data_IF_579779784582
#
_entry.id   IF_579779784582
#
_cell.length_a   1.000
_cell.length_b   1.000
_cell.length_c   1.000
_cell.angle_alpha   90.00
_cell.angle_beta   90.00
_cell.angle_gamma   90.00
#
_symmetry.space_group_name_H-M   'P 1'
#
loop_
_entity.id
_entity.type
_entity.pdbx_description
1 polymer ?
#
# COMPACT_ATOMS: atom_id res chain seq x y z
N UNK A 1 -12.98 25.50 -3.18
CA UNK A 1 -11.47 24.03 -3.46
C UNK A 1 -11.96 23.30 -4.71
N UNK A 2 -11.05 22.94 -4.81
CA UNK A 2 -11.24 21.93 -6.65
C UNK A 2 -12.37 22.37 -7.26
N UNK A 3 -12.07 22.44 -8.93
CA UNK A 3 -13.19 23.37 -9.55
C UNK A 3 -14.74 22.60 -9.15
N UNK A 4 -15.72 23.99 -9.44
CA UNK A 4 -16.97 24.12 -9.52
C UNK A 4 -17.12 24.33 -10.40
N UNK A 5 -18.51 23.77 -11.18
CA UNK A 5 -19.06 24.09 -12.74
C UNK A 5 -20.14 25.39 -12.19
N UNK A 6 -19.88 26.84 -12.90
CA UNK A 6 -20.18 28.09 -12.23
C UNK A 6 -21.79 27.90 -13.29
N UNK A 7 -22.12 26.68 -14.00
CA UNK A 7 -23.64 26.76 -14.39
C UNK A 7 -23.80 28.03 -15.00
N UNK A 8 -22.87 28.51 -15.75
CA UNK A 8 -22.88 29.67 -16.83
C UNK A 8 -23.33 29.07 -18.81
N UNK A 9 -24.24 29.20 -19.18
CA UNK A 9 -24.54 29.13 -20.24
C UNK A 9 -23.46 29.85 -21.50
N UNK A 10 -23.19 30.92 -21.07
CA UNK A 10 -22.55 31.87 -21.51
C UNK A 10 -21.38 32.51 -20.53
N UNK A 11 -20.34 32.96 -21.03
CA UNK A 11 -18.82 33.27 -21.00
C UNK A 11 -18.91 34.81 -21.52
N UNK A 12 -18.13 35.62 -21.24
CA UNK A 12 -18.16 37.05 -21.99
C UNK A 12 -16.48 36.48 -22.74
N UNK A 13 -16.78 36.87 -24.25
CA UNK A 13 -15.70 36.46 -24.51
C UNK A 13 -15.49 34.98 -25.30
N UNK A 14 -16.11 34.37 -25.28
CA UNK A 14 -16.81 32.82 -25.62
C UNK A 14 -17.94 33.07 -26.92
N UNK A 15 -17.90 32.51 -27.97
CA UNK A 15 -18.66 32.45 -28.90
C UNK A 15 -19.67 31.15 -29.40
N UNK A 16 -19.37 30.55 -28.08
CA UNK A 16 -20.22 29.07 -28.16
C UNK A 16 -20.79 29.37 -26.49
N UNK A 17 -22.20 28.57 -26.30
CA UNK A 17 -22.43 27.98 -25.18
C UNK A 17 -21.75 26.89 -24.49
N UNK A 18 -21.85 26.59 -23.19
CA UNK A 18 -21.50 25.98 -22.60
C UNK A 18 -22.46 24.54 -22.25
N UNK A 19 -23.01 23.64 -22.34
CA UNK A 19 -23.36 22.59 -21.81
C UNK A 19 -22.66 21.92 -20.55
N UNK A 20 -23.21 21.70 -19.24
CA UNK A 20 -23.26 21.21 -18.14
C UNK A 20 -24.22 20.35 -17.85
N UNK A 21 -23.79 19.33 -17.89
CA UNK A 21 -24.96 18.33 -16.85
C UNK A 21 -24.71 18.14 -15.48
N UNK A 22 -23.23 18.12 -15.17
CA UNK A 22 -23.13 17.68 -13.75
C UNK A 22 -23.54 17.61 -12.49
N UNK A 23 -24.49 19.13 -12.56
CA UNK A 23 -25.42 19.35 -11.43
C UNK A 23 -26.24 18.51 -11.06
N UNK A 24 -26.90 18.08 -11.90
CA UNK A 24 -27.78 16.93 -11.60
C UNK A 24 -27.75 15.87 -11.75
N UNK A 25 -26.46 15.25 -11.43
CA UNK A 25 -26.09 14.04 -11.47
C UNK A 25 -25.80 13.33 -10.03
N UNK A 26 -26.26 12.62 -10.01
CA UNK A 26 -26.31 11.77 -8.60
C UNK A 26 -24.65 10.45 -8.71
N UNK A 27 -24.30 10.40 -7.44
CA UNK A 27 -23.22 9.04 -7.31
C UNK A 27 -23.89 7.43 -8.38
N UNK A 28 -25.29 7.52 -8.70
CA UNK A 28 -25.33 6.40 -9.19
C UNK A 28 -25.17 6.68 -11.05
N UNK A 29 -25.07 8.04 -11.52
CA UNK A 29 -24.38 8.39 -13.01
C UNK A 29 -23.49 7.97 -13.04
N UNK A 30 -22.85 7.99 -11.69
CA UNK A 30 -21.24 7.34 -11.78
C UNK A 30 -21.00 6.35 -11.62
N UNK A 31 -21.36 5.51 -10.40
CA UNK A 31 -21.38 3.81 -10.66
C UNK A 31 -22.78 3.20 -10.40
N UNK A 32 -23.31 3.10 -11.97
CA UNK A 32 -24.68 2.36 -11.67
C UNK A 32 -25.40 1.64 -11.28
N UNK A 33 -23.77 0.68 -10.39
CA UNK A 33 -24.33 -0.44 -9.56
C UNK A 33 -24.46 -0.04 -8.12
N UNK A 34 -23.93 1.19 -8.01
CA UNK A 34 -23.98 1.59 -6.87
C UNK A 34 -25.42 1.43 -6.02
N UNK A 35 -25.11 1.17 -4.51
CA UNK A 35 -26.90 0.78 -3.83
C UNK A 35 -27.38 1.93 -4.01
N UNK A 36 -28.81 2.01 -4.02
CA UNK A 36 -30.17 3.13 -4.10
C UNK A 36 -29.51 4.05 -2.58
N UNK A 37 -28.76 3.29 -1.72
CA UNK A 37 -28.94 4.00 -0.36
C UNK A 37 -27.88 5.40 -0.20
N UNK A 38 -26.81 4.92 -1.23
CA UNK A 38 -25.44 5.68 -1.66
C UNK A 38 -25.27 6.24 -3.24
N UNK A 39 -26.15 5.68 -4.31
CA UNK A 39 -26.22 6.31 -5.47
C UNK A 39 -27.08 7.38 -5.60
N UNK A 40 -28.37 7.88 -4.91
CA UNK A 40 -28.90 9.23 -4.40
C UNK A 40 -28.04 10.15 -4.37
N UNK A 41 -26.67 10.06 -3.79
CA UNK A 41 -25.62 11.26 -3.47
C UNK A 41 -24.97 12.04 -4.32
N UNK A 42 -26.02 13.31 -3.96
CA UNK A 42 -25.37 14.55 -4.94
C UNK A 42 -23.65 14.78 -4.47
N UNK A 43 -23.25 15.21 -5.85
CA UNK A 43 -21.98 16.13 -5.27
C UNK A 43 -22.07 17.42 -6.40
N UNK A 44 -21.34 18.15 -6.04
CA UNK A 44 -21.60 19.77 -6.46
C UNK A 44 -19.91 20.34 -7.03
N UNK A 45 -19.26 19.63 -7.04
CA UNK A 45 -17.91 19.93 -7.27
C UNK A 45 -16.37 18.43 -7.50
N UNK A 46 -15.31 18.68 -8.31
CA UNK A 46 -14.64 17.85 -8.53
C UNK A 46 -14.25 16.74 -6.51
N UNK A 47 -13.96 17.66 -5.87
CA UNK A 47 -13.78 17.39 -4.22
C UNK A 47 -14.66 16.70 -3.70
N UNK A 48 -15.62 16.64 -3.84
CA UNK A 48 -16.94 16.06 -3.22
C UNK A 48 -16.87 14.55 -4.04
N UNK A 49 -16.94 14.68 -5.47
CA UNK A 49 -17.28 13.58 -6.25
C UNK A 49 -15.67 12.14 -5.77
N UNK A 50 -14.08 13.05 -5.60
CA UNK A 50 -13.57 12.36 -5.40
C UNK A 50 -13.25 11.82 -4.12
N UNK A 51 -14.42 12.17 -3.33
CA UNK A 51 -14.07 11.65 -1.85
C UNK A 51 -15.26 10.94 -1.72
N UNK A 52 -16.36 10.55 -2.31
CA UNK A 52 -17.26 10.07 -2.42
C UNK A 52 -16.53 8.47 -3.61
N UNK A 53 -15.74 8.54 -4.91
CA UNK A 53 -15.51 7.69 -5.13
C UNK A 53 -14.39 6.87 -4.29
N UNK A 54 -13.65 7.70 -3.60
CA UNK A 54 -12.23 7.29 -3.03
C UNK A 54 -13.04 6.39 -1.59
N UNK A 55 -13.99 6.91 -1.04
CA UNK A 55 -14.75 5.93 -0.01
C UNK A 55 -14.93 4.61 -0.41
N UNK A 56 -15.93 4.75 -1.77
CA UNK A 56 -16.70 3.82 -2.42
C UNK A 56 -15.70 2.88 -2.79
N UNK A 57 -14.46 2.77 -3.35
CA UNK A 57 -13.40 2.10 -3.23
C UNK A 57 -12.83 1.48 -2.48
N UNK A 58 -12.55 2.18 -1.48
CA UNK A 58 -11.74 1.63 -0.52
C UNK A 58 -12.20 1.21 0.91
N UNK A 59 -13.59 1.43 1.47
CA UNK A 59 -14.49 0.79 2.52
C UNK A 59 -15.14 -0.68 2.12
N UNK A 60 -14.15 -1.54 2.55
CA UNK A 60 -15.25 -2.93 2.41
C UNK A 60 -16.53 -2.73 3.07
N UNK A 61 -16.56 -2.37 4.33
CA UNK A 61 -17.89 -2.56 5.10
C UNK A 61 -18.95 -1.54 4.77
N UNK A 62 -19.98 -2.58 4.19
CA UNK A 62 -21.11 -1.55 3.21
C UNK A 62 -21.79 -0.70 4.61
N UNK A 63 -22.03 -0.98 5.54
CA UNK A 63 -22.46 -0.07 6.60
C UNK A 63 -21.66 1.24 7.10
N UNK A 64 -20.09 0.87 7.46
CA UNK A 64 -19.66 2.06 7.45
C UNK A 64 -19.11 2.88 6.03
N UNK A 65 -19.28 2.21 4.99
CA UNK A 65 -19.29 2.49 3.74
C UNK A 65 -20.39 3.71 3.48
N UNK A 66 -21.61 3.16 3.68
CA UNK A 66 -22.87 4.39 3.66
C UNK A 66 -22.64 4.86 4.62
N UNK A 67 -22.31 4.96 5.74
CA UNK A 67 -22.39 6.27 6.78
C UNK A 67 -21.09 6.87 6.47
N UNK A 68 -19.84 6.60 6.11
CA UNK A 68 -18.79 7.72 5.71
C UNK A 68 -19.23 8.65 4.11
N UNK A 69 -20.17 7.63 3.29
CA UNK A 69 -20.32 8.76 2.36
C UNK A 69 -21.22 9.61 2.52
N UNK A 70 -22.13 9.20 3.61
CA UNK A 70 -23.34 10.04 3.91
C UNK A 70 -22.73 11.56 4.44
N UNK A 71 -21.61 11.19 5.46
CA UNK A 71 -20.74 11.98 6.25
C UNK A 71 -20.18 12.72 5.41
N UNK A 72 -20.31 13.97 4.92
CA UNK A 72 -19.63 15.06 4.54
C UNK A 72 -18.27 15.66 5.05
N UNK A 73 -18.39 15.66 6.59
CA UNK A 73 -16.98 16.20 7.05
C UNK A 73 -16.05 15.09 7.45
N UNK A 74 -16.34 13.44 7.00
CA UNK A 74 -15.48 12.14 7.20
C UNK A 74 -14.48 13.09 5.39
N UNK A 75 -13.25 13.38 5.73
CA UNK A 75 -12.17 13.60 4.69
C UNK A 75 -11.68 12.48 4.51
N UNK A 76 -12.05 11.83 2.69
CA UNK A 76 -11.08 11.04 2.95
C UNK A 76 -10.94 11.33 1.30
N UNK A 77 -9.57 11.02 0.59
CA UNK A 77 -9.41 11.20 -1.17
C UNK A 77 -8.16 10.68 -0.61
N UNK A 78 -8.11 9.91 -2.24
CA UNK A 78 -6.90 9.33 -2.78
C UNK A 78 -6.39 9.34 -4.53
N UNK A 79 -5.36 9.64 -4.76
CA UNK A 79 -4.62 10.09 -5.75
C UNK A 79 -5.92 9.35 -6.91
N UNK A 80 -6.03 8.21 -7.00
CA UNK A 80 -7.36 7.52 -8.33
C UNK A 80 -8.84 7.74 -7.54
N UNK A 81 -9.01 8.22 -6.40
CA UNK A 81 -10.32 9.16 -6.79
C UNK A 81 -10.67 10.32 -7.29
N UNK A 82 -9.45 11.37 -6.92
CA UNK A 82 -9.01 12.37 -7.59
C UNK A 82 -9.38 12.06 -9.14
N UNK A 83 -8.08 11.66 -9.78
CA UNK A 83 -8.12 11.04 -11.62
C UNK A 83 -9.28 11.24 -11.93
N UNK A 84 -9.95 9.92 -11.10
CA UNK A 84 -11.39 9.47 -11.95
C UNK A 84 -12.58 10.68 -11.54
N UNK A 85 -12.24 11.17 -10.31
CA UNK A 85 -13.62 12.90 -10.73
C UNK A 85 -13.14 13.74 -11.51
N UNK A 86 -12.02 14.27 -12.11
CA UNK A 86 -11.33 14.87 -13.20
C UNK A 86 -12.25 14.47 -14.56
N UNK A 87 -11.63 13.30 -14.58
CA UNK A 87 -11.88 12.66 -15.93
C UNK A 87 -13.70 12.47 -16.01
N UNK A 88 -14.41 12.29 -15.17
CA UNK A 88 -15.72 12.61 -14.90
C UNK A 88 -16.20 14.07 -15.01
N UNK A 89 -15.97 14.42 -14.70
CA UNK A 89 -16.36 16.21 -14.94
C UNK A 89 -15.69 16.88 -16.06
N UNK A 90 -14.41 16.38 -16.58
CA UNK A 90 -14.06 16.64 -18.37
C UNK A 90 -15.22 16.30 -18.96
N UNK A 91 -16.13 14.96 -18.77
CA UNK A 91 -16.88 14.51 -19.86
C UNK A 91 -18.47 14.83 -19.47
N UNK A 92 -18.44 15.77 -18.47
CA UNK A 92 -19.90 16.66 -18.56
C UNK A 92 -19.96 17.65 -17.88
N UNK A 93 -18.86 18.28 -17.98
CA UNK A 93 -18.49 19.99 -17.87
C UNK A 93 -18.06 20.53 -18.79
N UNK A 94 -18.59 21.03 -19.72
CA UNK A 94 -17.51 22.16 -20.99
C UNK A 94 -16.53 22.96 -20.35
N UNK A 95 -16.60 23.29 -19.56
CA UNK A 95 -15.92 24.57 -18.81
C UNK A 95 -14.55 23.59 -18.40
N UNK A 96 -14.82 22.55 -17.65
CA UNK A 96 -13.93 21.63 -17.32
C UNK A 96 -13.15 21.17 -18.56
N UNK A 97 -13.81 20.58 -20.02
CA UNK A 97 -13.44 19.93 -20.54
C UNK A 97 -12.32 21.34 -21.29
N UNK A 98 -12.45 22.23 -21.60
CA UNK A 98 -12.27 23.61 -22.20
C UNK A 98 -11.06 23.55 -21.19
N UNK A 99 -10.89 24.31 -20.01
CA UNK A 99 -9.71 24.23 -19.11
C UNK A 99 -9.32 22.90 -19.06
N UNK A 100 -9.02 21.86 -19.04
CA UNK A 100 -7.63 21.16 -19.47
C UNK A 100 -7.29 21.23 -20.94
N UNK A 101 -8.38 21.35 -21.63
CA UNK A 101 -7.55 21.61 -23.38
C UNK A 101 -6.82 22.50 -23.42
N UNK A 102 -7.23 23.89 -23.02
CA UNK A 102 -6.18 25.00 -22.73
C UNK A 102 -5.09 25.03 -22.11
N UNK A 103 -4.42 24.10 -20.30
CA UNK A 103 -3.83 23.78 -19.91
C UNK A 103 -2.27 23.08 -20.06
N UNK A 104 -1.41 24.26 -20.06
CA UNK A 104 -0.37 23.39 -20.02
C UNK A 104 0.36 22.28 -19.94
N UNK A 105 0.05 21.88 -18.68
CA UNK A 105 0.46 21.02 -17.86
C UNK A 105 1.04 21.46 -16.66
N UNK A 106 0.96 22.32 -16.45
CA UNK A 106 2.14 23.45 -15.00
C UNK A 106 1.16 23.15 -13.80
N UNK A 107 1.76 22.96 -12.51
CA UNK A 107 1.01 22.36 -11.17
C UNK A 107 -0.14 23.62 -11.13
N UNK A 108 -1.08 23.17 -10.62
CA UNK A 108 -2.08 24.44 -10.06
C UNK A 108 -1.91 24.68 -8.84
N UNK A 109 -1.75 25.43 -8.05
CA UNK A 109 -1.79 25.93 -6.19
C UNK A 109 -3.26 26.48 -5.74
N UNK A 110 -3.79 25.42 -5.16
CA UNK A 110 -5.25 26.39 -4.44
C UNK A 110 -4.54 27.54 -3.71
N UNK A 111 -5.37 28.28 -3.81
CA UNK A 111 -4.94 30.07 -2.85
C UNK A 111 -5.37 29.62 -1.60
N UNK A 112 -6.03 28.73 -1.16
CA UNK A 112 -6.69 28.29 0.52
C UNK A 112 -7.33 26.93 0.49
N UNK A 113 -6.83 26.05 1.68
CA UNK A 113 -7.96 24.55 2.04
C UNK A 113 -8.84 25.43 2.66
N UNK A 114 -10.19 25.20 2.13
CA UNK A 114 -11.43 25.26 2.98
C UNK A 114 -11.79 24.24 4.03
N UNK A 115 -10.21 23.05 4.03
CA UNK A 115 -10.41 21.65 4.80
C UNK A 115 -9.30 22.09 5.95
N UNK A 116 -9.67 21.80 6.76
CA UNK A 116 -8.49 22.09 7.99
C UNK A 116 -7.73 20.69 8.25
N UNK A 117 -7.77 19.40 7.61
CA UNK A 117 -7.72 17.77 8.47
C UNK A 117 -6.64 17.65 6.98
N UNK A 118 -6.86 18.30 5.61
CA UNK A 118 -5.73 18.21 4.48
C UNK A 118 -4.86 18.95 4.47
N UNK A 119 -3.67 19.21 4.56
CA UNK A 119 -2.84 20.21 4.01
C UNK A 119 -3.28 20.67 2.43
N UNK A 120 -2.95 22.14 2.59
CA UNK A 120 -3.04 22.45 1.23
C UNK A 120 -2.21 22.09 0.38
N UNK A 121 -0.92 21.54 0.71
CA UNK A 121 0.36 21.37 -0.34
C UNK A 121 -0.31 20.03 -0.61
N UNK A 122 -0.70 19.18 -0.22
CA UNK A 122 -1.11 17.98 -0.14
C UNK A 122 -2.54 18.13 -1.52
N UNK A 123 -3.47 18.74 -1.10
CA UNK A 123 -4.40 19.04 -1.91
C UNK A 123 -3.68 19.65 -3.67
N UNK A 124 -3.06 20.27 -3.37
CA UNK A 124 -2.74 20.70 -4.58
C UNK A 124 -1.49 19.90 -5.40
N UNK A 125 -1.04 19.01 -4.66
CA UNK A 125 -0.18 17.48 -5.23
C UNK A 125 -1.48 16.59 -6.23
N UNK A 126 -2.48 16.17 -5.30
CA UNK A 126 -3.79 15.56 -5.76
C UNK A 126 -4.44 15.94 -6.68
N UNK A 127 -4.33 17.74 -7.11
CA UNK A 127 -5.47 18.35 -8.00
C UNK A 127 -4.14 18.42 -9.33
N UNK A 128 -3.19 18.92 -9.01
CA UNK A 128 -1.96 18.52 -10.25
C UNK A 128 -2.35 16.90 -11.05
N UNK A 129 -2.00 16.09 -10.01
CA UNK A 129 -2.02 14.25 -10.41
C UNK A 129 -3.41 14.33 -11.19
N UNK A 130 -4.61 14.73 -10.61
CA UNK A 130 -5.62 14.43 -11.04
C UNK A 130 -5.83 15.19 -12.46
N UNK A 131 -5.59 16.50 -12.46
CA UNK A 131 -5.20 17.74 -14.08
C UNK A 131 -4.60 16.61 -14.64
N UNK A 132 -3.38 16.31 -14.83
CA UNK A 132 -2.27 15.23 -15.82
C UNK A 132 -3.23 14.27 -16.20
N UNK A 133 -3.80 13.58 -14.89
CA UNK A 133 -4.33 12.05 -15.67
C UNK A 133 -5.90 12.45 -16.70
N UNK A 134 -6.28 13.44 -15.93
CA UNK A 134 -7.71 13.79 -17.15
C UNK A 134 -7.33 14.12 -18.44
N UNK A 135 -6.11 14.94 -18.51
CA UNK A 135 -5.32 15.64 -20.02
C UNK A 135 -5.52 14.36 -21.10
N UNK A 136 -4.88 12.92 -20.09
CA UNK A 136 -4.51 11.88 -21.13
C UNK A 136 -5.39 10.77 -21.21
N UNK A 137 -6.63 11.02 -20.22
CA UNK A 137 -7.76 10.09 -20.05
C UNK A 137 -8.75 10.18 -20.55
N UNK A 138 -9.67 9.43 -20.95
CA UNK A 138 -10.80 9.20 -20.81
C UNK A 138 -11.81 8.63 -19.96
N UNK A 139 -12.95 9.16 -19.90
CA UNK A 139 -13.87 8.78 -18.51
C UNK A 139 -14.58 7.21 -19.12
N UNK A 140 -14.40 6.84 -20.35
CA UNK A 140 -15.09 5.16 -20.78
C UNK A 140 -13.93 4.73 -20.26
N UNK A 141 -12.66 5.23 -20.36
CA UNK A 141 -11.55 3.95 -20.19
C UNK A 141 -11.43 3.60 -18.35
N UNK A 142 -12.00 4.77 -17.61
CA UNK A 142 -12.20 5.01 -16.27
C UNK A 142 -13.44 3.62 -15.81
N UNK A 143 -12.94 2.96 -15.08
CA UNK A 143 -13.78 1.97 -14.06
C UNK A 143 -13.80 2.60 -12.40
N UNK A 144 -14.69 2.41 -11.94
CA UNK A 144 -15.06 2.63 -10.62
C UNK A 144 -15.76 1.50 -10.27
N UNK A 145 -14.91 1.10 -9.50
CA UNK A 145 -14.74 -0.35 -8.91
C UNK A 145 -15.03 -0.32 -7.10
N UNK A 146 -16.11 -1.15 -6.65
CA UNK A 146 -16.42 -1.71 -5.63
C UNK A 146 -14.87 -1.81 -4.83
N UNK A 147 -14.94 -2.03 -3.47
CA UNK A 147 -13.77 -2.13 -2.63
C UNK A 147 -13.28 -3.53 -3.01
N UNK A 148 -12.59 -4.03 -3.44
CA UNK A 148 -12.22 -5.45 -3.38
C UNK A 148 -10.83 -5.29 -2.21
N UNK A 149 -10.94 -6.63 -1.15
CA UNK A 149 -10.37 -6.88 -0.35
C UNK A 149 -9.14 -7.70 -0.59
N UNK A 150 -8.34 -7.50 -1.82
CA UNK A 150 -7.41 -8.16 -2.01
C UNK A 150 -6.20 -7.82 -1.61
N UNK A 151 -5.66 -8.57 -0.49
CA UNK A 151 -4.32 -8.69 -0.01
C UNK A 151 -3.03 -9.05 -0.74
N UNK A 152 -2.24 -8.78 -0.70
CA UNK A 152 -0.92 -8.96 -1.19
C UNK A 152 0.26 -9.09 -0.34
N UNK A 153 0.96 -10.67 -0.58
CA UNK A 153 1.70 -10.52 0.03
C UNK A 153 2.94 -10.78 0.16
N UNK A 154 3.81 -9.39 -0.12
CA UNK A 154 5.38 -10.02 -0.58
C UNK A 154 6.03 -10.53 -0.22
N UNK A 155 6.38 -11.40 -0.15
CA UNK A 155 7.68 -12.11 0.49
C UNK A 155 8.88 -12.72 -0.29
N UNK A 156 10.36 -12.82 0.54
CA UNK A 156 10.96 -12.95 -0.52
C UNK A 156 10.96 -14.24 -0.88
N UNK A 157 12.37 -14.45 -1.96
CA UNK A 157 12.87 -15.87 -2.39
C UNK A 157 12.65 -16.99 -2.06
N UNK A 158 13.05 -17.26 -0.62
CA UNK A 158 13.18 -18.27 0.48
C UNK A 158 11.10 -18.86 0.47
N UNK A 159 10.85 -18.10 0.49
CA UNK A 159 9.47 -18.61 0.52
C UNK A 159 8.55 -19.43 -1.02
N UNK A 160 9.45 -19.12 -2.15
CA UNK A 160 9.02 -19.69 -3.31
C UNK A 160 8.39 -21.25 -3.49
N UNK A 161 8.12 -21.79 -2.38
CA UNK A 161 7.75 -23.24 -2.34
C UNK A 161 5.84 -22.94 -1.70
N UNK A 162 5.64 -22.13 -0.97
CA UNK A 162 4.33 -21.50 -0.10
C UNK A 162 3.72 -21.76 -1.16
N UNK A 163 3.05 -20.88 -2.46
CA UNK A 163 1.98 -20.99 -3.13
C UNK A 163 1.62 -22.09 -3.46
N UNK A 164 2.50 -23.05 -3.68
CA UNK A 164 2.09 -24.53 -4.24
C UNK A 164 1.72 -25.45 -3.27
N UNK A 165 1.79 -25.12 -1.75
CA UNK A 165 1.39 -25.76 -0.51
C UNK A 165 0.35 -25.42 -0.34
N UNK A 166 -0.26 -24.30 0.16
CA UNK A 166 -1.39 -23.60 0.26
C UNK A 166 -2.70 -23.76 -0.43
N UNK A 167 -3.55 -23.93 0.29
CA UNK A 167 -5.13 -23.69 -0.80
C UNK A 167 -5.01 -22.36 -0.93
N UNK A 168 -5.30 -22.22 -2.40
CA UNK A 168 -5.65 -20.61 -2.93
C UNK A 168 -6.67 -19.88 -2.52
N UNK A 169 -6.70 -18.68 -2.32
CA UNK A 169 -8.21 -17.99 -1.46
C UNK A 169 -7.94 -16.73 -2.29
N UNK A 170 -9.33 -16.69 -3.36
CA UNK A 170 -9.37 -15.33 -3.67
C UNK A 170 -9.13 -13.93 -3.36
N UNK A 171 -9.11 -13.60 -1.95
CA UNK A 171 -8.23 -12.75 -1.48
C UNK A 171 -7.10 -12.56 -0.81
N UNK A 172 -6.43 -13.18 -1.22
CA UNK A 172 -4.85 -13.63 -0.75
C UNK A 172 -3.88 -13.99 -2.19
N UNK A 173 -3.25 -12.75 -2.39
CA UNK A 173 -2.20 -13.11 -3.44
C UNK A 173 -0.60 -13.30 -3.09
N UNK A 174 -0.19 -14.28 -3.44
CA UNK A 174 1.47 -14.48 -2.62
C UNK A 174 2.31 -14.39 -3.32
N UNK A 175 3.27 -12.49 -3.39
CA UNK A 175 4.02 -11.93 -4.12
C UNK A 175 5.28 -12.37 -3.65
N UNK A 176 5.91 -13.80 -4.56
CA UNK A 176 7.55 -13.89 -4.38
C UNK A 176 8.44 -12.93 -5.00
N UNK A 177 9.24 -11.91 -4.29
CA UNK A 177 10.18 -11.26 -5.07
C UNK A 177 11.39 -11.58 -4.93
N UNK A 178 12.13 -11.81 -5.75
CA UNK A 178 13.91 -12.06 -5.65
C UNK A 178 14.84 -10.81 -5.77
N UNK A 179 13.69 -9.57 -6.45
CA UNK A 179 14.65 -8.54 -6.63
C UNK A 179 12.87 -7.49 -6.54
N UNK A 180 13.67 -5.68 -5.86
CA UNK A 180 13.04 -4.95 -5.63
C UNK A 180 12.11 -4.22 -7.23
N UNK A 181 12.62 -4.84 -8.53
CA UNK A 181 12.23 -4.21 -9.47
C UNK A 181 11.04 -5.11 -9.66
N UNK A 182 10.83 -6.28 -9.27
CA UNK A 182 9.61 -6.91 -10.06
C UNK A 182 8.57 -6.49 -9.40
N UNK A 183 8.65 -5.43 -7.99
CA UNK A 183 7.35 -5.29 -6.72
C UNK A 183 6.30 -4.65 -7.11
N UNK A 184 7.10 -3.71 -7.95
CA UNK A 184 5.98 -2.11 -8.78
C UNK A 184 5.26 -3.96 -9.59
N UNK A 185 5.64 -4.17 -10.27
CA UNK A 185 4.61 -5.52 -11.69
C UNK A 185 3.87 -6.23 -10.67
N UNK A 186 4.57 -6.64 -10.12
CA UNK A 186 3.00 -7.55 -8.84
C UNK A 186 2.05 -6.38 -8.32
N UNK A 187 2.49 -5.39 -7.72
CA UNK A 187 1.08 -4.30 -7.48
C UNK A 187 0.32 -4.10 -8.29
N UNK A 188 0.92 -3.65 -8.90
CA UNK A 188 0.15 -3.25 -10.74
C UNK A 188 -0.68 -4.60 -11.42
N UNK A 189 -0.35 -5.37 -11.05
CA UNK A 189 -1.09 -6.79 -11.66
C UNK A 189 -2.49 -7.26 -10.19
N UNK A 190 -1.68 -7.41 -9.18
CA UNK A 190 -2.88 -7.56 -8.14
C UNK A 190 -4.21 -6.32 -7.94
N UNK A 191 -3.83 -5.29 -8.08
CA UNK A 191 -4.64 -3.93 -7.75
C UNK A 191 -4.57 -3.95 -6.23
N UNK A 192 -3.76 -4.67 -5.34
CA UNK A 192 -4.12 -4.83 -3.53
C UNK A 192 -4.44 -3.51 -2.96
N UNK A 193 -5.48 -3.43 -1.96
CA UNK A 193 -5.97 -3.03 -0.73
C UNK A 193 -5.00 -2.71 -0.10
N UNK A 194 -4.66 -4.10 0.23
CA UNK A 194 -3.45 -4.45 1.23
C UNK A 194 -2.26 -4.77 1.15
N UNK A 195 -1.42 -4.13 0.95
CA UNK A 195 0.21 -4.56 1.10
C UNK A 195 1.28 -5.58 2.50
N UNK A 196 1.27 -6.46 2.35
CA UNK A 196 1.92 -6.69 3.54
C UNK A 196 3.46 -7.10 2.83
N UNK A 197 4.29 -5.99 3.05
CA UNK A 197 5.64 -6.24 2.30
C UNK A 197 6.58 -6.81 3.46
N UNK A 198 7.17 -8.43 3.81
CA UNK A 198 8.22 -9.06 4.38
C UNK A 198 9.77 -8.65 3.64
N UNK A 199 10.78 -8.14 4.64
CA UNK A 199 11.81 -7.71 4.14
C UNK A 199 12.47 -8.77 3.47
N UNK A 200 13.80 -8.24 2.73
CA UNK A 200 14.34 -9.00 2.04
C UNK A 200 14.91 -10.33 3.00
N UNK A 201 15.69 -11.32 2.17
CA UNK A 201 16.42 -12.48 2.98
C UNK A 201 17.83 -12.41 1.40
N UNK A 202 19.09 -11.91 2.52
CA UNK A 202 20.51 -11.76 1.41
C UNK A 202 21.38 -11.82 2.42
N UNK A 203 22.57 -12.58 1.90
CA UNK A 203 23.95 -12.74 2.41
C UNK A 203 24.54 -11.11 2.76
N UNK A 204 24.40 -10.73 1.64
CA UNK A 204 24.81 -8.95 1.36
C UNK A 204 23.99 -7.87 1.95
N UNK A 205 23.88 -6.89 2.24
CA UNK A 205 23.26 -5.99 2.14
C UNK A 205 23.21 -5.03 0.40
N UNK A 206 21.82 -4.75 0.20
CA UNK A 206 21.53 -4.62 -0.18
C UNK A 206 22.03 -3.10 -0.84
N UNK A 207 21.83 -2.72 -2.31
CA UNK A 207 22.21 -1.23 -2.71
C UNK A 207 21.11 -0.08 -2.44
N UNK A 208 21.63 0.93 -1.41
CA UNK A 208 20.80 1.83 -0.97
C UNK A 208 19.86 2.39 -1.73
N UNK A 209 20.55 2.44 -3.34
CA UNK A 209 18.75 3.10 -4.41
C UNK A 209 18.43 2.08 -4.64
N UNK A 210 18.54 0.66 -4.42
CA UNK A 210 16.91 -0.06 -4.37
C UNK A 210 16.23 0.13 -3.19
N UNK A 211 16.58 0.18 -2.09
CA UNK A 211 15.36 0.82 -1.11
C UNK A 211 14.46 1.58 -1.60
N UNK A 212 15.42 2.98 -1.66
CA UNK A 212 14.91 4.12 -2.28
C UNK A 212 13.71 4.19 -3.19
N UNK A 213 14.17 3.50 -4.63
CA UNK A 213 13.26 2.65 -5.55
C UNK A 213 11.70 2.30 -4.96
N UNK A 214 12.23 0.88 -3.83
CA UNK A 214 11.24 0.79 -3.44
C UNK A 214 10.18 1.57 -2.22
N UNK A 215 10.37 2.70 -1.73
CA UNK A 215 10.01 4.01 -1.00
C UNK A 215 9.39 4.66 -2.27
N UNK A 216 9.44 4.57 -2.82
CA UNK A 216 8.53 5.65 -4.16
C UNK A 216 7.77 4.60 -4.53
N UNK A 217 8.06 3.64 -4.74
CA UNK A 217 6.55 2.16 -4.94
C UNK A 217 5.80 2.22 -4.30
N UNK A 218 6.30 1.98 -2.73
CA UNK A 218 5.44 1.54 -1.71
C UNK A 218 4.48 2.98 -1.23
N UNK A 219 5.37 4.41 -1.48
CA UNK A 219 4.49 5.43 -1.58
C UNK A 219 3.18 6.02 -2.63
N UNK A 220 3.81 5.73 -3.87
CA UNK A 220 2.68 5.56 -4.57
C UNK A 220 1.57 4.50 -4.59
N UNK A 221 1.55 3.53 -3.95
CA UNK A 221 0.63 2.41 -3.45
C UNK A 221 -0.11 3.12 -2.32
N UNK A 222 0.70 3.56 -1.11
CA UNK A 222 -0.33 3.81 -0.21
C UNK A 222 -0.92 5.41 -0.57
N UNK A 223 -1.03 6.52 -1.83
CA UNK A 223 -1.15 7.76 -2.52
C UNK A 223 -2.63 6.89 -3.28
N UNK A 224 -2.47 5.42 -4.03
CA UNK A 224 -3.62 5.09 -4.81
C UNK A 224 -4.58 4.53 -3.69
N UNK A 225 -4.14 4.48 -2.67
CA UNK A 225 -5.21 3.93 -1.37
C UNK A 225 -5.00 2.64 -0.45
N UNK A 226 -3.72 2.02 -0.98
CA UNK A 226 -3.49 1.11 -0.42
C UNK A 226 -2.62 1.07 1.03
N UNK A 227 -3.27 0.34 1.76
CA UNK A 227 -2.86 0.13 3.41
C UNK A 227 -1.35 -0.90 2.75
N UNK A 228 -0.45 -0.51 3.57
CA UNK A 228 1.20 -1.14 3.00
C UNK A 228 1.15 -1.66 4.76
N UNK A 229 1.75 -2.45 4.73
CA UNK A 229 2.13 -2.94 6.40
C UNK A 229 3.80 -3.27 6.59
N UNK A 230 4.85 -3.03 6.82
CA UNK A 230 6.19 -3.41 6.24
C UNK A 230 7.04 -4.17 7.88
N UNK A 231 7.21 -5.48 7.35
CA UNK A 231 7.45 -6.38 8.40
C UNK A 231 8.78 -7.03 8.32
N UNK A 232 9.56 -7.22 9.34
CA UNK A 232 10.81 -7.48 9.30
C UNK A 232 10.92 -8.64 8.87
N UNK A 233 12.50 -8.45 8.03
CA UNK A 233 12.73 -9.96 7.38
C UNK A 233 12.84 -11.49 7.80
N UNK A 234 12.77 -12.27 8.02
CA UNK A 234 13.15 -13.32 8.54
C UNK A 234 14.55 -13.39 8.76
N UNK A 235 14.83 -14.44 9.93
CA UNK A 235 16.28 -14.38 10.72
C UNK A 235 16.94 -15.31 9.78
N UNK A 236 17.92 -15.55 9.77
CA UNK A 236 19.03 -16.45 9.04
C UNK A 236 20.25 -16.13 8.26
N UNK A 237 19.91 -14.80 7.76
CA UNK A 237 21.08 -14.62 6.21
C UNK A 237 22.26 -13.34 7.59
N UNK A 238 23.31 -13.01 7.12
CA UNK A 238 24.32 -12.43 7.80
C UNK A 238 23.82 -10.72 7.70
N UNK A 239 22.98 -9.93 6.02
CA UNK A 239 22.71 -8.88 5.91
C UNK A 239 21.71 -8.84 6.65
N UNK A 240 20.87 -9.71 7.69
CA UNK A 240 19.57 -9.53 8.39
C UNK A 240 19.25 -8.38 9.10
N UNK A 241 20.55 -7.78 10.01
CA UNK A 241 20.54 -6.75 10.85
C UNK A 241 20.37 -5.45 9.98
N UNK A 242 20.98 -5.51 9.14
CA UNK A 242 21.16 -4.23 7.78
C UNK A 242 19.59 -3.92 7.26
N UNK A 243 19.48 -5.41 6.74
CA UNK A 243 18.18 -5.20 5.89
C UNK A 243 17.05 -4.53 6.98
N UNK A 244 16.73 -5.38 8.09
CA UNK A 244 15.84 -4.52 9.11
C UNK A 244 16.14 -3.16 9.27
N UNK A 245 17.22 -2.69 9.37
CA UNK A 245 17.58 -0.85 9.50
C UNK A 245 17.09 0.01 8.30
N UNK A 246 17.75 -0.80 6.98
CA UNK A 246 17.07 -0.55 6.11
C UNK A 246 15.55 -0.33 5.31
N UNK A 247 14.66 -1.22 5.93
CA UNK A 247 13.52 -1.29 6.02
C UNK A 247 12.97 -0.53 6.76
N UNK A 248 13.33 -0.22 7.46
CA UNK A 248 12.01 0.58 8.38
C UNK A 248 12.73 2.32 7.76
N UNK A 249 14.21 2.31 7.31
CA UNK A 249 14.33 3.91 7.09
C UNK A 249 13.93 3.89 5.74
N UNK A 250 13.34 2.60 4.81
CA UNK A 250 13.00 2.89 3.83
C UNK A 250 11.42 3.45 3.97
N UNK A 251 10.69 2.95 5.12
CA UNK A 251 9.42 3.40 5.51
C UNK A 251 9.12 4.74 5.78
N UNK A 252 10.05 5.23 6.54
CA UNK A 252 9.96 6.64 6.96
C UNK A 252 10.06 7.51 5.69
N UNK A 253 10.97 7.09 4.68
CA UNK A 253 11.55 7.65 3.24
C UNK A 253 10.21 7.93 2.37
N UNK A 254 9.54 6.14 2.39
CA UNK A 254 7.81 5.96 2.05
C UNK A 254 6.66 7.18 2.81
N UNK A 255 6.76 6.97 3.92
CA UNK A 255 5.98 8.04 4.71
C UNK A 255 6.35 9.67 4.70
N UNK A 256 7.52 9.79 4.26
CA UNK A 256 7.32 11.44 4.45
C UNK A 256 7.45 11.62 2.39
N UNK A 257 7.42 10.79 1.44
CA UNK A 257 6.89 10.69 0.32
C UNK A 257 5.47 10.99 -0.14
N UNK A 258 4.66 9.64 0.69
CA UNK A 258 3.68 9.39 0.80
C UNK A 258 2.11 10.17 1.55
N UNK A 259 3.05 11.54 1.80
CA UNK A 259 2.64 12.80 3.06
C UNK A 259 0.88 12.49 3.00
N UNK A 260 0.49 12.63 2.27
CA UNK A 260 -0.93 12.31 1.89
C UNK A 260 -2.02 11.07 2.75
N UNK A 261 -1.22 9.59 2.73
CA UNK A 261 -1.25 8.31 2.79
C UNK A 261 -0.14 8.33 4.12
N UNK A 262 0.22 9.01 4.19
CA UNK A 262 1.14 8.87 5.41
C UNK A 262 1.32 7.26 6.52
N UNK A 263 -0.58 7.57 7.13
CA UNK A 263 -1.30 6.84 8.08
C UNK A 263 -1.68 5.55 7.83
N UNK A 264 -1.64 5.30 6.05
CA UNK A 264 -1.49 3.79 5.16
C UNK A 264 -0.36 3.16 5.37
N UNK A 265 0.92 4.07 5.44
CA UNK A 265 2.26 3.19 5.56
C UNK A 265 2.47 2.77 7.33
N UNK A 266 2.74 1.44 7.36
CA UNK A 266 2.91 1.07 8.84
C UNK A 266 4.17 0.40 8.82
N UNK A 267 4.73 1.15 9.81
CA UNK A 267 6.24 -0.07 10.12
C UNK A 267 5.77 -0.66 11.03
N UNK A 268 6.25 -1.76 11.00
CA UNK A 268 6.05 -2.55 12.29
C UNK A 268 7.47 -3.26 12.59
N UNK A 269 8.45 -2.87 12.14
CA UNK A 269 9.67 -3.07 12.94
C UNK A 269 9.90 -2.37 13.92
N UNK A 270 10.22 -2.88 15.44
CA UNK A 270 10.50 -2.13 16.28
C UNK A 270 12.10 -2.04 15.66
N UNK A 271 12.21 -0.69 16.69
CA UNK A 271 13.88 -0.61 17.01
C UNK A 271 14.67 -1.58 17.74
N UNK A 272 14.10 -1.99 18.47
CA UNK A 272 14.66 -3.01 19.79
C UNK A 272 13.86 -4.60 19.08
N UNK A 273 14.86 -5.48 19.26
CA UNK A 273 13.73 -6.70 18.53
C UNK A 273 13.21 -7.29 19.92
N UNK A 274 11.90 -7.62 19.23
CA UNK A 274 10.56 -8.45 20.31
C UNK A 274 10.08 -9.57 20.34
N UNK A 275 9.97 -10.38 20.84
CA UNK A 275 9.58 -11.50 21.10
C UNK A 275 8.09 -12.21 20.30
N UNK A 276 7.66 -10.69 20.07
CA UNK A 276 6.20 -10.43 19.29
C UNK A 276 6.91 -11.15 17.91
N UNK A 277 7.67 -10.99 17.37
CA UNK A 277 7.84 -10.44 15.84
C UNK A 277 7.92 -12.34 15.11
N UNK A 278 7.46 -11.80 14.08
CA UNK A 278 7.08 -13.38 12.94
C UNK A 278 8.72 -13.85 13.05
N UNK A 279 9.97 -13.03 12.76
CA UNK A 279 11.22 -13.73 12.37
C UNK A 279 11.34 -14.78 12.87
N UNK A 280 11.41 -14.79 14.39
CA UNK A 280 11.76 -15.78 15.32
C UNK A 280 11.49 -17.20 15.08
N UNK A 281 10.24 -17.50 14.13
CA UNK A 281 9.75 -18.59 14.00
C UNK A 281 11.10 -19.48 12.84
N UNK A 282 11.42 -18.33 11.88
CA UNK A 282 12.54 -19.09 11.34
C UNK A 282 14.07 -19.21 11.39
N UNK A 283 14.12 -18.03 12.40
CA UNK A 283 15.50 -17.76 13.09
C UNK A 283 15.64 -19.10 13.71
N UNK A 284 14.93 -20.24 14.58
CA UNK A 284 15.17 -21.47 14.80
C UNK A 284 15.53 -22.61 14.12
N UNK A 285 14.78 -21.95 12.22
CA UNK A 285 14.63 -23.36 11.52
C UNK A 285 15.38 -22.63 10.09
N UNK A 286 17.16 -22.39 9.80
CA UNK A 286 17.36 -21.74 8.95
C UNK A 286 17.61 -22.56 8.00
N UNK A 287 17.55 -22.23 6.72
CA UNK A 287 17.75 -22.65 5.60
C UNK A 287 19.45 -22.85 5.67
N UNK A 288 19.78 -24.07 4.44
CA UNK A 288 21.15 -24.07 4.53
C UNK A 288 22.14 -23.43 3.39
N UNK A 289 21.64 -22.52 2.81
CA UNK A 289 21.76 -21.46 1.74
C UNK A 289 20.89 -20.71 1.83
N UNK A 290 21.02 -18.79 1.13
CA UNK A 290 20.19 -17.89 1.20
C UNK A 290 19.93 -18.00 -0.58
N UNK A 291 20.22 -19.13 -0.82
CA UNK A 291 19.21 -19.77 -2.27
C UNK A 291 18.59 -20.82 -2.28
N UNK A 292 18.57 -21.41 -0.69
CA UNK A 292 17.27 -22.62 -0.27
C UNK A 292 16.04 -21.80 0.01
N UNK A 293 14.89 -23.16 -0.30
CA UNK A 293 13.62 -22.54 0.24
C UNK A 293 13.84 -23.16 1.96
N UNK A 294 12.91 -22.57 2.37
CA UNK A 294 12.69 -22.58 4.00
C UNK A 294 11.89 -24.02 3.84
N UNK A 295 11.96 -24.47 4.99
CA UNK A 295 11.36 -25.67 5.24
C UNK A 295 9.79 -25.28 5.59
N UNK A 296 8.99 -26.33 5.29
CA UNK A 296 7.45 -26.33 4.79
C UNK A 296 7.07 -26.07 5.90
N UNK A 297 7.24 -26.77 7.47
CA UNK A 297 6.76 -26.57 9.00
C UNK A 297 6.96 -24.91 9.00
N UNK A 298 7.88 -24.43 9.43
CA UNK A 298 8.76 -23.09 9.05
C UNK A 298 8.05 -22.28 8.71
N UNK A 299 7.75 -22.54 7.18
CA UNK A 299 6.65 -21.44 6.56
C UNK A 299 5.30 -20.97 7.09
N UNK A 300 4.70 -21.61 7.22
CA UNK A 300 3.16 -22.32 7.91
C UNK A 300 3.69 -21.69 9.20
N UNK A 301 4.52 -22.06 10.01
CA UNK A 301 4.71 -21.54 11.42
C UNK A 301 4.62 -19.77 11.77
N UNK A 302 5.59 -19.19 10.65
CA UNK A 302 6.06 -18.29 10.22
C UNK A 302 4.70 -17.38 9.95
N UNK A 303 3.78 -18.08 9.13
CA UNK A 303 2.80 -17.17 7.70
C UNK A 303 1.61 -17.10 9.30
N UNK A 304 1.57 -18.10 10.17
CA UNK A 304 0.59 -18.00 11.17
C UNK A 304 1.15 -16.99 12.17
N UNK A 305 2.49 -16.83 12.74
CA UNK A 305 2.89 -15.65 13.54
C UNK A 305 2.50 -14.13 12.69
N UNK A 306 2.84 -14.34 11.30
CA UNK A 306 3.06 -12.59 10.84
C UNK A 306 1.45 -12.95 10.77
N UNK A 307 0.37 -13.44 10.14
CA UNK A 307 -1.06 -13.33 10.42
C UNK A 307 -1.57 -12.62 11.78
N UNK A 308 -1.12 -13.37 13.02
CA UNK A 308 -1.40 -12.80 14.35
C UNK A 308 -0.44 -11.14 14.38
N UNK A 309 0.49 -11.02 14.47
CA UNK A 309 1.15 -9.71 14.29
C UNK A 309 0.63 -8.59 13.58
N UNK A 310 0.17 -9.06 12.15
CA UNK A 310 -0.42 -7.95 11.45
C UNK A 310 -2.11 -7.30 11.63
N UNK A 311 -2.43 -8.55 12.40
CA UNK A 311 -4.08 -8.55 12.58
C UNK A 311 -4.78 -7.28 12.98
N UNK A 312 -3.94 -5.77 13.99
CA UNK A 312 -4.82 -4.99 13.98
C UNK A 312 -4.50 -4.02 13.07
N UNK A 313 -3.66 -4.68 12.13
CA UNK A 313 -4.04 -3.17 10.60
C UNK A 313 -4.43 -4.08 9.42
N UNK A 314 -4.17 -5.64 9.34
CA UNK A 314 -4.59 -5.84 8.20
C UNK A 314 -5.14 -7.39 8.76
N UNK A 315 -6.43 -7.86 8.35
CA UNK A 315 -7.16 -9.24 8.38
C UNK A 315 -6.63 -10.44 7.56
N UNK A 316 -5.59 -10.79 8.00
CA UNK A 316 -5.42 -12.21 7.01
C UNK A 316 -6.23 -13.05 7.53
N UNK A 317 -6.92 -14.07 6.75
CA UNK A 317 -6.87 -15.25 6.61
C UNK A 317 -6.26 -16.64 7.06
N UNK A 318 -6.63 -17.78 7.69
CA UNK A 318 -5.77 -18.73 7.85
C UNK A 318 -4.87 -19.86 6.90
N UNK A 319 -3.62 -19.80 6.67
CA UNK A 319 -2.94 -20.64 5.95
C UNK A 319 -3.28 -22.18 6.26
N UNK A 320 -4.11 -22.42 5.22
CA UNK A 320 -4.40 -24.12 5.08
C UNK A 320 -3.44 -24.46 3.83
N UNK A 321 -3.15 -25.98 4.30
CA UNK A 321 -2.00 -26.70 3.59
C UNK A 321 -3.18 -27.54 2.81
N UNK A 322 -2.54 -27.32 1.47
CA UNK A 322 -3.38 -28.59 0.69
C UNK A 322 -2.84 -29.63 1.13
N UNK A 323 -4.09 -30.48 1.38
CA UNK A 323 -3.72 -31.89 1.38
C UNK A 323 -2.80 -32.16 0.35
N UNK A 324 -1.85 -33.11 0.91
CA UNK A 324 -1.05 -33.75 -0.24
C UNK A 324 -2.32 -35.11 -0.73
N UNK A 325 -2.56 -35.31 -1.53
CA UNK A 325 -2.91 -36.23 -1.90
C UNK A 325 -2.04 -37.83 -2.04
N UNK A 326 -1.89 -38.42 -0.52
CA UNK A 326 -0.90 -39.20 -0.85
C UNK A 326 -2.05 -40.61 -1.58
N UNK A 327 -0.89 -40.65 -2.99
CA UNK A 327 -1.37 -41.51 -3.75
C UNK A 327 -0.54 -42.80 -3.75
N UNK A 328 -0.49 -43.73 -2.27
CA UNK A 328 -0.20 -44.71 -1.70
C UNK A 328 -0.97 -45.10 -0.56
N UNK A 329 -1.56 -46.23 -1.34
CA UNK A 329 -1.67 -47.39 -1.62
C UNK A 329 -3.06 -48.10 -1.06
N UNK A 330 -3.71 -48.44 -2.66
CA UNK A 330 -4.94 -49.23 -3.11
C UNK A 330 -4.19 -50.53 -3.04
N UNK A 331 -3.85 -50.89 -1.92
CA UNK A 331 -3.13 -52.44 -1.72
C UNK A 331 -4.71 -53.19 -1.56
N UNK A 332 -5.15 -54.14 -2.71
CA UNK A 332 -6.02 -54.94 -2.57
C UNK A 332 -5.62 -56.02 -1.62
N UNK A 333 -6.58 -56.59 -0.63
CA UNK A 333 -6.09 -57.43 0.48
C UNK A 333 -6.50 -58.84 -0.58
N UNK A 334 -5.66 -59.75 -1.62
CA UNK A 334 -6.01 -60.68 -1.91
C UNK A 334 -5.64 -61.94 -1.10
N UNK A 335 -7.00 -62.28 -0.81
CA UNK A 335 -7.63 -63.43 -0.54
C UNK A 335 -6.44 -64.69 -0.97
N UNK A 336 -5.82 -65.23 0.29
CA UNK A 336 -5.26 -66.81 0.25
C UNK A 336 -5.21 -67.14 1.78
N UNK A 337 -6.13 -68.17 1.72
CA UNK A 337 -6.57 -69.01 2.70
C UNK A 337 -6.43 -70.67 2.14
N UNK A 338 -6.03 -71.39 3.40
CA UNK A 338 -5.60 -72.81 3.88
C UNK A 338 -4.27 -73.33 3.29
N UNK A 339 -3.38 -74.45 3.53
CA UNK A 339 -3.66 -74.90 4.79
C UNK A 339 -2.42 -76.17 4.55
N UNK A 340 -1.96 -76.34 5.97
CA UNK A 340 -1.02 -77.17 6.54
C UNK A 340 0.17 -77.89 6.29
N UNK A 341 1.06 -78.09 7.06
CA UNK A 341 0.77 -78.74 8.88
C UNK A 341 2.32 -79.50 8.57
N UNK A 342 3.22 -79.71 10.13
CA UNK A 342 4.00 -80.99 10.26
C UNK A 342 5.63 -80.54 9.35
N UNK A 343 6.61 -80.69 10.31
CA UNK A 343 6.51 -80.79 11.94
C UNK A 343 7.98 -81.33 12.37
N UNK A 344 8.93 -81.32 13.20
CA UNK A 344 9.79 -81.80 14.16
C UNK A 344 11.38 -80.88 13.92
N UNK A 345 11.28 -80.65 15.25
CA UNK A 345 12.75 -80.58 16.07
C UNK A 345 13.84 -80.06 15.83
N UNK A 346 14.62 -79.69 17.15
CA UNK A 346 15.20 -79.56 17.93
C UNK A 346 17.01 -79.53 17.58
N UNK A 347 17.68 -78.38 18.89
CA UNK A 347 18.71 -78.31 19.22
C UNK A 347 19.11 -77.06 19.76
N UNK A 348 19.44 -76.41 20.95
CA UNK A 348 20.08 -76.20 21.99
C UNK A 348 21.55 -75.77 21.13
N UNK A 349 22.22 -74.34 21.41
CA UNK A 349 22.70 -73.94 23.02
C UNK A 349 23.75 -72.98 23.17
N UNK A 350 23.58 -72.12 24.03
CA UNK A 350 24.40 -71.31 24.28
C UNK A 350 23.91 -70.04 23.73
N UNK A 351 24.60 -68.85 24.97
CA UNK A 351 24.74 -68.19 26.13
C UNK A 351 25.36 -67.33 26.20
N UNK A 352 25.17 -66.23 27.28
CA UNK A 352 25.24 -64.70 27.18
C UNK A 352 24.66 -64.12 28.08
N UNK A 353 25.34 -63.83 29.39
CA UNK A 353 24.47 -62.79 30.48
C UNK A 353 25.29 -61.34 30.43
N UNK A 354 24.06 -61.19 30.64
CA UNK A 354 24.24 -59.32 31.29
C UNK A 354 24.92 -57.89 30.68
N UNK A 355 24.37 -56.93 30.61
CA UNK A 355 23.68 -56.01 32.56
C UNK A 355 22.59 -55.14 31.42
N UNK A 356 22.12 -54.82 32.42
CA UNK A 356 20.81 -53.49 32.95
C UNK A 356 21.96 -52.04 33.08
N UNK A 357 21.70 -50.95 32.43
CA UNK A 357 21.84 -49.64 33.03
C UNK A 357 20.40 -48.38 32.24
N UNK A 358 19.68 -48.60 33.03
CA UNK A 358 18.48 -47.86 33.03
C UNK A 358 19.47 -46.66 33.81
N UNK A 359 19.64 -45.28 32.32
CA UNK A 359 19.67 -44.02 33.35
C UNK A 359 18.03 -43.20 32.75
N UNK A 360 17.05 -43.04 33.46
CA UNK A 360 16.31 -42.03 33.11
C UNK A 360 16.65 -40.88 34.07
N UNK A 361 17.18 -39.75 33.00
CA UNK A 361 17.40 -38.53 33.71
C UNK A 361 15.93 -37.05 32.88
N UNK A 362 14.96 -37.18 34.09
CA UNK A 362 13.83 -36.53 34.06
C UNK A 362 14.73 -35.03 35.07
N UNK A 363 14.96 -34.00 34.47
CA UNK A 363 15.23 -32.60 35.14
C UNK A 363 14.18 -31.44 35.39
N UNK A 364 13.65 -31.71 36.62
CA UNK A 364 12.14 -31.01 37.15
C UNK A 364 12.93 -29.03 36.56
N UNK A 365 11.57 -28.54 35.69
CA UNK A 365 11.50 -27.15 36.12
C UNK A 365 11.96 -26.17 37.81
N UNK A 366 12.11 -25.25 37.83
CA UNK A 366 11.89 -24.27 39.06
C UNK A 366 12.10 -23.25 38.24
N UNK A 367 11.55 -22.15 38.68
CA UNK A 367 10.82 -20.82 38.49
C UNK A 367 11.62 -19.72 39.29
N UNK A 368 11.96 -18.81 39.22
CA UNK A 368 12.47 -17.63 40.21
C UNK A 368 11.80 -16.24 39.14
N UNK A 369 11.11 -15.56 39.24
CA UNK A 369 11.01 -14.06 39.16
C UNK A 369 12.13 -13.29 38.92
N UNK A 370 11.54 -11.97 38.04
CA UNK A 370 11.58 -10.56 38.66
C UNK A 370 10.80 -9.79 37.98
N UNK A 371 10.00 -8.99 38.62
CA UNK A 371 9.78 -8.10 38.68
C UNK A 371 8.91 -6.76 37.20
N UNK A 372 7.45 -6.99 37.65
CA UNK A 372 7.10 -5.70 36.61
C UNK A 372 7.04 -4.26 37.41
N UNK A 373 7.61 -3.42 36.90
CA UNK A 373 6.97 -1.99 36.88
C UNK A 373 5.64 -1.68 36.79
N UNK A 374 4.38 -1.31 37.46
CA UNK A 374 3.50 -0.87 37.46
C UNK A 374 3.73 0.86 37.30
N UNK A 375 3.25 1.59 36.13
CA UNK A 375 3.06 3.03 36.17
C UNK A 375 1.86 3.04 35.73
N UNK A 376 1.11 3.58 36.26
CA UNK A 376 -0.48 4.76 37.08
C UNK A 376 -0.65 6.14 36.16
N UNK A 377 -1.63 6.19 35.38
CA UNK A 377 -2.41 6.89 35.16
C UNK A 377 -1.66 8.31 35.78
N UNK A 378 -2.16 9.44 35.12
CA UNK A 378 -2.42 10.60 35.65
C UNK A 378 -2.56 11.80 34.45
N UNK A 379 -4.25 11.86 34.68
CA UNK A 379 -4.94 12.52 33.91
C UNK A 379 -4.74 13.99 34.97
N UNK A 380 -4.67 15.22 34.01
CA UNK A 380 -5.24 16.06 34.44
C UNK A 380 -5.85 17.06 33.22
N UNK A 381 -7.13 17.94 32.88
CA UNK A 381 -7.30 18.58 32.16
C UNK A 381 -7.25 19.94 32.46
N UNK A 382 -7.41 20.89 31.13
CA UNK A 382 -7.73 22.43 31.73
C UNK A 382 -7.54 23.31 31.82
N UNK A 383 -7.49 24.80 31.28
CA UNK A 383 -7.19 26.05 31.68
C UNK A 383 -6.16 26.42 30.65
N UNK A 384 -6.84 27.72 29.64
CA UNK A 384 -7.42 28.86 29.22
C UNK A 384 -7.94 29.78 27.95
N UNK A 385 -9.17 30.00 27.55
CA UNK A 385 -9.58 30.80 26.26
C UNK A 385 -8.66 32.03 26.66
N UNK A 386 -8.22 32.35 25.49
CA UNK A 386 -8.73 33.90 24.59
C UNK A 386 -9.23 33.97 23.27
N UNK A 387 -10.41 34.26 23.01
CA UNK A 387 -10.17 35.14 21.61
C UNK A 387 -9.90 36.24 21.05
N UNK A 388 -9.56 35.91 19.58
CA UNK A 388 -9.56 37.81 19.21
C UNK A 388 -10.40 37.32 18.18
N UNK A 389 -11.19 37.78 17.26
CA UNK A 389 -12.00 37.59 15.95
C UNK A 389 -11.74 38.74 15.33
N UNK A 390 -11.31 38.58 13.86
CA UNK A 390 -12.04 39.92 13.14
C UNK A 390 -13.33 39.37 12.28
N UNK A 391 -13.82 40.34 12.11
CA UNK A 391 -14.86 40.76 11.36
C UNK A 391 -15.02 40.59 10.13
N UNK A 392 -16.29 39.52 9.73
CA UNK A 392 -17.15 40.39 8.58
C UNK A 392 -16.13 40.63 7.32
N UNK A 393 -15.76 39.88 6.11
CA UNK A 393 -15.65 40.28 4.49
C UNK A 393 -16.87 38.87 3.85
N UNK A 394 -18.04 39.56 3.09
CA UNK A 394 -18.18 38.59 2.15
C UNK A 394 -17.97 38.57 1.15
N UNK A 395 -17.57 36.89 0.73
CA UNK A 395 -16.93 36.75 -0.65
C UNK A 395 -18.04 36.68 -1.93
N UNK A 396 -17.19 38.40 -2.08
CA UNK A 396 -17.43 38.63 -3.40
C UNK A 396 -16.92 37.39 -4.82
N UNK A 397 -17.97 36.93 -5.31
CA UNK A 397 -17.67 35.96 -6.64
C UNK A 397 -16.58 36.73 -7.41
N UNK A 398 -15.80 36.61 -7.87
CA UNK A 398 -14.50 36.72 -9.20
C UNK A 398 -13.57 35.92 -9.55
N UNK A 399 -14.27 35.45 -10.74
CA UNK A 399 -13.40 35.20 -12.21
C UNK A 399 -12.17 34.72 -12.14
N UNK A 400 -12.31 33.11 -12.27
CA UNK A 400 -10.88 33.16 -12.42
C UNK A 400 -10.35 32.52 -14.07
N UNK A 401 -11.47 33.82 -14.72
CA UNK A 401 -10.89 33.45 -16.55
C UNK A 401 -11.09 34.87 -17.36
N UNK A 402 -10.72 35.68 -16.71
CA UNK A 402 -10.59 36.83 -17.29
C UNK A 402 -9.33 37.87 -17.33
N UNK A 403 -8.43 37.48 -17.95
CA UNK A 403 -7.38 38.20 -17.98
C UNK A 403 -6.97 37.94 -19.50
N UNK A 404 -7.27 38.77 -20.44
CA UNK A 404 -6.06 38.43 -21.71
C UNK A 404 -4.88 38.48 -21.68
N UNK A 405 -4.66 37.43 -22.61
CA UNK A 405 -2.94 37.53 -23.07
C UNK A 405 -2.52 39.00 -23.54
N UNK A 406 -1.28 38.79 -22.65
CA UNK A 406 -0.57 40.54 -23.09
C UNK A 406 0.77 39.83 -23.20
N UNK A 407 1.31 40.05 -24.82
CA UNK A 407 2.54 39.20 -25.13
C UNK A 407 3.64 40.43 -24.31
N UNK A 408 4.42 39.90 -22.89
CA UNK A 408 5.49 40.84 -23.00
C UNK A 408 6.37 40.68 -23.49
N UNK A 409 6.61 41.40 -24.11
CA UNK A 409 8.10 42.19 -25.45
C UNK A 409 9.05 42.88 -24.43
N UNK A 410 9.85 41.91 -24.37
CA UNK A 410 11.33 42.01 -23.86
C UNK A 410 12.15 42.94 -24.62
N UNK A 411 12.45 44.31 -24.68
CA UNK A 411 13.33 44.82 -24.71
C UNK A 411 14.19 45.33 -23.71
N UNK A 412 15.29 44.96 -23.25
CA UNK A 412 16.75 45.36 -22.56
C UNK A 412 17.48 45.28 -23.76
N UNK A 413 18.04 46.40 -23.59
CA UNK A 413 19.41 46.98 -24.33
C UNK A 413 20.28 46.63 -23.31
N UNK A 414 21.60 46.20 -23.98
CA UNK A 414 22.35 45.57 -23.31
C UNK A 414 23.47 47.56 -22.67
N UNK A 415 24.26 46.41 -21.64
CA UNK A 415 25.91 46.55 -21.65
C UNK A 415 26.40 45.71 -20.46
N UNK A 416 27.40 44.81 -21.36
CA UNK A 416 28.52 45.81 -21.67
C UNK A 416 29.73 46.00 -20.86
N UNK A 417 30.25 44.33 -20.71
CA UNK A 417 31.44 44.39 -19.90
C UNK A 417 32.63 43.73 -20.75
N UNK A 418 33.68 44.35 -20.87
CA UNK A 418 35.01 43.79 -21.17
C UNK A 418 35.72 42.66 -20.54
N UNK A 419 35.93 41.28 -21.21
CA UNK A 419 36.99 40.73 -20.71
C UNK A 419 38.27 40.86 -21.47
N UNK A 420 39.81 41.29 -21.06
CA UNK A 420 40.74 42.08 -21.81
C UNK A 420 41.50 40.58 -21.71
N UNK A 421 42.19 39.91 -22.45
CA UNK A 421 43.39 39.68 -23.38
C UNK A 421 43.99 39.12 -22.40
N UNK A 422 44.39 37.79 -22.75
CA UNK A 422 46.28 37.03 -22.72
C UNK A 422 46.17 35.79 -23.76
N UNK A 423 47.07 35.97 -24.87
CA UNK A 423 48.10 34.91 -25.34
C UNK A 423 48.22 33.31 -25.46
N UNK A 424 48.17 32.85 -26.38
CA UNK A 424 48.69 31.41 -26.61
C UNK A 424 48.46 30.71 -28.00
N UNK A 425 48.53 31.06 -29.18
CA UNK A 425 49.50 29.96 -29.72
C UNK A 425 49.34 28.67 -30.15
N UNK A 426 49.31 28.51 -31.74
CA UNK A 426 49.94 27.19 -32.05
C UNK A 426 48.75 26.25 -31.94
N UNK A 427 48.21 25.66 -32.96
CA UNK A 427 48.73 25.00 -34.33
C UNK A 427 48.31 23.64 -34.69
N UNK A 428 47.64 23.91 -35.64
CA UNK A 428 46.95 22.66 -36.49
C UNK A 428 48.21 21.18 -37.07
N UNK A 429 48.01 20.81 -37.62
CA UNK A 429 46.48 19.64 -37.34
C UNK A 429 47.71 18.12 -37.23
N UNK A 430 46.65 16.92 -36.54
CA UNK A 430 46.29 15.93 -37.19
C UNK A 430 45.09 14.99 -36.49
#
# INVERSE_FOLDING_TARGET
MFFICPNRRHMDGVDYDFDCSVKNMTFKDVVPEAEDSIGRLSFSNIFELARLISIYECERNADKKRFRMKDRKFLFITATGVQKAFTFFKRHCDHVCRSLALHDGAPVMLPYAETTEIPIEQLNDLNSEGIKFAMTHSWSDVTVKEATQKILILLPEGFRSLPSMVVPEETVEYGIYQRFSEIADMISRAEPRSIIFVGPTHDLPLHRASWMKLATIIAKSALAGAKVVIVAPPRGEEAWNQARIDAREMAEVARGSGMSMKHNIVCMIPLVESTTEPFQSMGLHPRSSATDTYPQIAMVDYMNCLREFVRAEVEVPEVRLAKKNDSRSNRNPRHGRHHSNDDISQRTRDGGVTKNYHVKKTFRRNPLNCVVPNMSNNTNPNLMLSSVMPHFMHPQSLAFMNSPVVPFISTNRGRGFRSRTSRGRGGYPY
#
